data_IF_661665186938
#
_entry.id   IF_661665186938
#
_cell.length_a   1.000
_cell.length_b   1.000
_cell.length_c   1.000
_cell.angle_alpha   90.00
_cell.angle_beta   90.00
_cell.angle_gamma   90.00
#
_symmetry.space_group_name_H-M   'P 1'
#
loop_
_entity.id
_entity.type
_entity.pdbx_description
1 polymer ?
#
# COMPACT_ATOMS: atom_id res chain seq x y z
N UNK A 1 -12.36 37.34 82.26
CA UNK A 1 -14.07 37.01 82.16
C UNK A 1 -13.90 35.99 81.07
N UNK A 2 -15.15 35.29 81.54
CA UNK A 2 -15.75 33.97 80.70
C UNK A 2 -16.38 34.58 79.21
N UNK A 3 -16.36 33.27 78.51
CA UNK A 3 -17.37 32.33 77.38
C UNK A 3 -16.97 32.30 76.35
N UNK A 4 -16.99 31.95 75.22
CA UNK A 4 -17.48 30.35 75.71
C UNK A 4 -17.31 29.59 74.61
N UNK A 5 -16.75 28.32 74.67
CA UNK A 5 -16.81 27.16 73.68
C UNK A 5 -18.11 26.79 73.34
N UNK A 6 -18.12 27.28 72.06
CA UNK A 6 -19.63 25.87 71.47
C UNK A 6 -18.88 25.36 70.16
N UNK A 7 -19.04 24.23 69.99
CA UNK A 7 -18.67 23.19 68.82
C UNK A 7 -19.61 23.70 68.30
N UNK A 8 -19.70 23.43 66.74
CA UNK A 8 -19.97 23.59 65.35
C UNK A 8 -19.60 21.99 64.62
N UNK A 9 -20.66 21.19 64.72
CA UNK A 9 -20.70 19.69 64.25
C UNK A 9 -20.00 19.74 62.89
N UNK A 10 -20.07 18.29 62.87
CA UNK A 10 -19.68 17.44 61.73
C UNK A 10 -21.11 17.37 60.61
N UNK A 11 -20.06 17.85 59.42
CA UNK A 11 -20.55 17.94 58.00
C UNK A 11 -19.33 16.87 57.49
N UNK A 12 -19.46 15.86 57.75
CA UNK A 12 -18.86 14.04 56.43
C UNK A 12 -18.97 14.46 55.34
N UNK A 13 -19.16 15.08 53.96
CA UNK A 13 -19.28 15.23 53.18
C UNK A 13 -18.15 13.71 52.85
N UNK A 14 -19.42 12.34 52.62
CA UNK A 14 -18.54 11.52 51.84
C UNK A 14 -18.36 12.01 50.57
N UNK A 15 -17.55 11.90 50.14
CA UNK A 15 -17.17 12.19 48.99
C UNK A 15 -16.69 11.06 48.24
N UNK A 16 -17.57 9.79 47.48
CA UNK A 16 -17.32 9.07 47.39
C UNK A 16 -16.98 9.42 45.81
N UNK A 17 -15.88 9.72 45.64
CA UNK A 17 -14.92 9.59 44.76
C UNK A 17 -15.74 8.30 43.60
N UNK A 18 -16.67 8.06 42.96
CA UNK A 18 -16.63 7.25 42.42
C UNK A 18 -15.71 6.89 41.03
N UNK A 19 -14.92 6.40 41.21
CA UNK A 19 -14.04 6.21 40.57
C UNK A 19 -14.66 5.35 38.78
N UNK A 20 -15.13 6.32 38.15
CA UNK A 20 -15.65 5.40 36.63
C UNK A 20 -14.14 5.04 36.40
N UNK A 21 -14.62 3.99 36.36
CA UNK A 21 -13.90 2.50 35.82
C UNK A 21 -14.06 2.92 34.15
N UNK A 22 -12.71 3.48 33.53
CA UNK A 22 -12.55 3.82 32.47
C UNK A 22 -12.89 2.38 31.47
N UNK A 23 -13.31 1.43 31.61
CA UNK A 23 -12.92 0.68 30.29
C UNK A 23 -11.58 1.00 29.50
N UNK A 24 -10.77 0.07 29.96
CA UNK A 24 -10.18 0.26 28.88
C UNK A 24 -10.68 -0.73 27.61
N UNK A 25 -10.83 0.26 27.02
CA UNK A 25 -11.09 -0.34 25.47
C UNK A 25 -9.43 -0.43 25.48
N UNK A 26 -9.81 -1.45 24.04
CA UNK A 26 -8.57 -2.30 23.39
C UNK A 26 -8.47 -1.14 22.47
N UNK A 27 -7.22 -0.53 22.32
CA UNK A 27 -6.69 0.22 21.34
C UNK A 27 -7.13 -0.25 19.82
N UNK A 28 -6.97 -1.64 18.90
CA UNK A 28 -7.77 -2.26 17.92
C UNK A 28 -9.33 -1.85 17.99
N UNK A 29 -10.14 -2.17 19.38
CA UNK A 29 -11.39 -2.12 19.35
C UNK A 29 -12.12 -0.61 18.90
N UNK A 30 -11.32 0.45 19.67
CA UNK A 30 -11.59 1.95 19.01
C UNK A 30 -11.38 2.43 17.66
N UNK A 31 -9.98 1.44 17.01
CA UNK A 31 -9.61 1.81 15.64
C UNK A 31 -10.98 1.09 15.18
N UNK A 32 -11.52 -0.16 15.01
CA UNK A 32 -12.81 -0.91 14.19
C UNK A 32 -13.46 -0.14 14.70
N UNK A 33 -14.29 0.48 15.54
CA UNK A 33 -15.68 1.19 15.86
C UNK A 33 -15.36 2.55 15.11
N UNK A 34 -14.00 3.63 15.24
CA UNK A 34 -14.13 4.53 14.42
C UNK A 34 -14.14 4.06 12.87
N UNK A 35 -13.13 3.26 12.35
CA UNK A 35 -13.45 3.02 10.97
C UNK A 35 -14.97 2.88 10.30
N UNK A 36 -15.37 2.20 11.58
CA UNK A 36 -16.72 1.69 10.57
C UNK A 36 -17.63 2.54 10.69
N UNK A 37 -17.50 3.87 11.09
CA UNK A 37 -18.20 5.19 11.22
C UNK A 37 -18.02 5.62 9.60
N UNK A 38 -17.26 5.38 9.06
CA UNK A 38 -16.84 5.88 7.57
C UNK A 38 -17.19 5.10 6.74
N UNK A 39 -18.29 4.88 5.86
CA UNK A 39 -19.24 4.40 4.92
C UNK A 39 -18.38 3.60 3.71
N UNK A 40 -17.90 4.64 3.20
CA UNK A 40 -17.08 5.02 2.36
C UNK A 40 -15.83 3.94 2.16
N UNK A 41 -15.00 4.69 3.35
CA UNK A 41 -13.67 3.51 3.85
C UNK A 41 -14.39 2.01 4.12
N UNK A 42 -15.43 1.94 4.73
CA UNK A 42 -16.00 0.12 5.25
C UNK A 42 -15.99 -0.81 3.47
N UNK A 43 -17.35 0.25 2.78
CA UNK A 43 -17.27 -0.01 1.00
C UNK A 43 -15.63 -0.67 0.63
N UNK A 44 -14.99 1.00 0.48
CA UNK A 44 -13.35 0.22 0.01
C UNK A 44 -12.84 -0.60 0.29
N UNK A 45 -12.61 -1.02 1.34
CA UNK A 45 -12.25 -2.39 2.48
C UNK A 45 -13.15 -3.59 1.88
N UNK A 46 -14.20 -3.53 1.70
CA UNK A 46 -14.89 -4.78 1.26
C UNK A 46 -14.74 -4.69 -0.37
N UNK A 47 -14.07 -3.51 -0.83
CA UNK A 47 -13.63 -3.88 -2.62
C UNK A 47 -12.58 -4.67 -2.62
N UNK A 48 -11.55 -3.94 -1.37
CA UNK A 48 -9.88 -4.46 -1.45
C UNK A 48 -10.01 -5.76 -0.77
N UNK A 49 -10.66 -6.48 -0.30
CA UNK A 49 -10.83 -7.96 0.25
C UNK A 49 -11.23 -8.60 -0.56
N UNK A 50 -12.49 -8.22 -1.41
CA UNK A 50 -13.28 -8.79 -2.85
C UNK A 50 -11.91 -9.28 -4.08
N UNK A 51 -10.80 -7.89 -4.05
CA UNK A 51 -10.17 -8.38 -5.14
C UNK A 51 -8.86 -9.07 -4.92
N UNK A 52 -8.78 -8.77 -3.23
CA UNK A 52 -7.83 -10.00 -2.83
C UNK A 52 -8.46 -11.33 -2.93
N UNK A 53 -9.76 -11.34 -2.63
CA UNK A 53 -10.08 -12.70 -2.92
C UNK A 53 -9.84 -13.46 -4.28
N UNK A 54 -10.63 -12.64 -5.04
CA UNK A 54 -10.58 -12.76 -6.47
C UNK A 54 -9.09 -13.10 -6.97
N UNK A 55 -7.97 -12.55 -6.35
CA UNK A 55 -6.82 -12.64 -7.11
C UNK A 55 -5.73 -14.09 -6.36
N UNK A 56 -6.50 -14.38 -5.47
CA UNK A 56 -6.17 -15.75 -4.75
C UNK A 56 -6.46 -17.30 -5.47
N UNK A 57 -8.24 -16.64 -5.42
CA UNK A 57 -9.18 -17.76 -6.08
C UNK A 57 -8.97 -17.88 -7.24
N UNK A 58 -8.19 -16.91 -8.23
CA UNK A 58 -7.77 -16.59 -9.80
C UNK A 58 -8.05 -18.00 -10.58
N UNK A 59 -7.19 -19.11 -9.89
CA UNK A 59 -7.16 -20.71 -10.64
C UNK A 59 -9.11 -21.54 -10.77
N UNK A 60 -9.94 -20.64 -9.56
CA UNK A 60 -10.99 -21.46 -9.82
C UNK A 60 -12.22 -20.76 -9.80
N UNK A 61 -11.81 -19.07 -10.21
CA UNK A 61 -12.92 -18.19 -10.44
C UNK A 61 -12.96 -18.03 -12.34
N UNK A 62 -11.99 -18.22 -12.79
CA UNK A 62 -11.68 -17.70 -14.27
C UNK A 62 -11.82 -19.23 -15.21
N UNK A 63 -13.06 -19.46 -15.94
CA UNK A 63 -12.99 -20.56 -16.77
C UNK A 63 -11.95 -20.84 -18.17
N UNK A 64 -10.92 -19.70 -18.13
CA UNK A 64 -9.32 -19.75 -18.57
C UNK A 64 -8.23 -19.42 -18.03
N UNK A 65 -6.92 -20.76 -17.84
CA UNK A 65 -6.00 -20.14 -17.72
C UNK A 65 -5.17 -19.29 -18.81
N UNK A 66 -4.89 -17.53 -18.79
CA UNK A 66 -4.14 -17.02 -19.41
C UNK A 66 -2.45 -17.16 -19.63
N UNK A 67 -2.37 -18.34 -18.87
CA UNK A 67 -0.95 -18.21 -19.18
C UNK A 67 -0.70 -19.70 -19.90
N UNK A 68 -1.84 -20.61 -19.92
CA UNK A 68 -1.44 -21.85 -21.05
C UNK A 68 -2.18 -21.59 -22.34
N UNK A 69 -0.87 -21.05 -23.26
CA UNK A 69 -0.83 -20.69 -24.31
C UNK A 69 -1.55 -21.85 -25.39
N UNK A 70 -1.40 -23.15 -24.88
CA UNK A 70 -2.08 -24.09 -25.73
C UNK A 70 -3.57 -24.00 -26.07
N UNK A 71 -4.30 -23.51 -25.05
CA UNK A 71 -5.94 -23.34 -24.49
C UNK A 71 -6.34 -22.33 -25.50
N UNK A 72 -5.11 -21.05 -26.28
CA UNK A 72 -5.76 -20.16 -27.11
C UNK A 72 -5.66 -20.56 -28.50
N UNK A 73 -7.16 -19.85 -28.65
CA UNK A 73 -7.71 -20.48 -29.77
C UNK A 73 -7.61 -18.64 -30.71
N UNK A 74 -6.91 -18.60 -31.57
CA UNK A 74 -6.61 -17.33 -32.34
C UNK A 74 -8.30 -17.46 -32.82
N UNK A 75 -8.91 -17.81 -33.73
CA UNK A 75 -9.99 -17.77 -33.99
C UNK A 75 -10.74 -17.14 -33.69
N UNK A 76 -11.25 -17.25 -31.95
CA UNK A 76 -12.03 -16.33 -30.97
C UNK A 76 -11.10 -14.63 -30.38
N UNK A 77 -10.13 -14.46 -31.55
CA UNK A 77 -9.61 -13.45 -30.96
C UNK A 77 -9.85 -12.06 -31.45
N UNK A 78 -10.63 -10.84 -30.60
CA UNK A 78 -10.91 -9.53 -30.34
C UNK A 78 -12.67 -9.98 -30.56
N UNK A 79 -13.29 -10.47 -29.34
CA UNK A 79 -14.70 -10.69 -29.99
C UNK A 79 -15.27 -10.62 -29.14
N UNK A 80 -16.52 -10.27 -29.08
CA UNK A 80 -17.40 -8.56 -27.92
C UNK A 80 -18.03 -9.44 -26.99
N UNK A 81 -18.24 -8.94 -25.60
CA UNK A 81 -18.39 -9.36 -24.64
C UNK A 81 -19.66 -10.37 -25.01
N UNK A 82 -19.68 -11.26 -24.26
CA UNK A 82 -21.28 -12.70 -24.18
C UNK A 82 -21.00 -13.43 -25.37
N UNK A 83 -19.59 -12.98 -26.16
CA UNK A 83 -19.56 -14.60 -27.21
C UNK A 83 -18.95 -15.69 -27.04
N UNK A 84 -19.96 -17.28 -27.44
CA UNK A 84 -19.27 -18.36 -26.64
C UNK A 84 -18.14 -18.81 -28.01
N UNK A 85 -16.88 -18.81 -27.38
CA UNK A 85 -15.78 -19.12 -28.03
C UNK A 85 -16.16 -21.12 -28.70
N UNK A 86 -15.52 -21.30 -29.81
CA UNK A 86 -14.93 -22.51 -30.22
C UNK A 86 -14.95 -23.71 -29.46
N UNK A 87 -14.58 -23.56 -28.51
CA UNK A 87 -14.13 -24.04 -27.25
C UNK A 87 -15.11 -24.81 -26.34
N UNK A 88 -16.22 -23.90 -26.86
CA UNK A 88 -18.13 -23.54 -25.55
C UNK A 88 -17.97 -22.90 -24.47
N UNK A 89 -16.52 -21.86 -24.07
CA UNK A 89 -16.54 -20.87 -23.21
C UNK A 89 -17.52 -20.03 -23.58
N UNK A 90 -18.05 -19.40 -22.60
CA UNK A 90 -18.59 -18.10 -22.76
C UNK A 90 -17.39 -16.58 -21.92
N UNK A 91 -17.16 -16.43 -23.09
CA UNK A 91 -16.50 -15.05 -22.51
C UNK A 91 -17.26 -13.77 -22.44
N UNK A 92 -17.61 -13.45 -21.14
CA UNK A 92 -18.69 -12.54 -20.83
C UNK A 92 -17.89 -10.97 -20.79
N UNK A 93 -16.96 -11.08 -20.72
CA UNK A 93 -16.37 -9.43 -21.19
C UNK A 93 -15.82 -9.68 -22.15
N UNK A 94 -15.79 -10.86 -23.45
CA UNK A 94 -15.39 -10.54 -24.52
C UNK A 94 -13.93 -11.56 -24.61
N UNK A 95 -13.23 -11.30 -25.47
CA UNK A 95 -11.45 -11.92 -25.84
C UNK A 95 -10.54 -11.16 -26.46
N UNK A 96 -9.81 -10.71 -25.58
CA UNK A 96 -8.80 -10.35 -25.95
C UNK A 96 -7.55 -10.35 -27.57
N UNK A 97 -6.82 -9.45 -27.99
CA UNK A 97 -5.75 -9.29 -29.37
C UNK A 97 -5.67 -10.72 -29.29
N UNK A 98 -5.63 -11.77 -28.45
CA UNK A 98 -4.87 -12.95 -28.65
C UNK A 98 -6.06 -14.30 -28.41
N UNK A 99 -6.78 -13.70 -28.09
CA UNK A 99 -8.33 -14.84 -27.95
C UNK A 99 -8.18 -15.42 -26.70
N UNK A 100 -7.68 -14.81 -25.47
CA UNK A 100 -7.81 -14.60 -24.44
C UNK A 100 -8.58 -14.52 -23.94
N UNK A 101 -9.78 -15.05 -22.89
CA UNK A 101 -10.60 -14.59 -21.87
C UNK A 101 -10.41 -13.59 -21.40
N UNK A 102 -11.22 -12.36 -21.43
CA UNK A 102 -10.87 -10.78 -21.11
C UNK A 102 -10.92 -10.91 -19.37
N UNK A 103 -11.72 -11.46 -18.78
CA UNK A 103 -12.47 -11.66 -17.86
C UNK A 103 -10.95 -12.48 -16.71
N UNK A 104 -10.96 -13.46 -17.25
CA UNK A 104 -9.26 -14.33 -16.87
C UNK A 104 -8.06 -13.44 -16.81
N UNK A 105 -8.06 -12.89 -17.87
CA UNK A 105 -7.05 -11.85 -17.67
C UNK A 105 -6.84 -10.74 -17.20
N UNK A 106 -8.28 -9.81 -16.49
CA UNK A 106 -8.22 -9.35 -15.58
C UNK A 106 -8.26 -9.08 -13.93
N UNK A 107 -8.56 -10.87 -14.10
CA UNK A 107 -8.86 -11.44 -12.55
C UNK A 107 -6.90 -11.67 -12.54
N UNK A 108 -6.41 -12.23 -13.45
CA UNK A 108 -4.94 -12.62 -12.92
C UNK A 108 -3.91 -11.10 -13.18
N UNK A 109 -4.68 -10.29 -13.76
CA UNK A 109 -3.75 -8.68 -13.96
C UNK A 109 -4.14 -8.36 -12.49
N UNK A 110 -5.16 -8.34 -11.70
CA UNK A 110 -5.40 -7.78 -10.68
C UNK A 110 -4.41 -8.35 -9.30
N UNK A 111 -4.13 -10.15 -9.69
CA UNK A 111 -3.47 -10.90 -9.00
C UNK A 111 -1.60 -10.19 -9.44
N UNK A 112 -0.97 -9.88 -10.13
CA UNK A 112 0.09 -9.62 -10.82
C UNK A 112 0.17 -8.35 -10.04
N UNK A 113 -0.74 -6.95 -10.54
CA UNK A 113 -0.25 -6.33 -10.07
C UNK A 113 -0.57 -5.81 -8.25
N UNK A 114 -1.21 -6.74 -7.78
CA UNK A 114 -0.94 -6.57 -6.00
C UNK A 114 -0.15 -7.28 -5.58
N UNK A 115 0.39 -8.13 -6.61
CA UNK A 115 1.66 -8.56 -6.00
C UNK A 115 2.96 -8.22 -6.09
N UNK A 116 3.11 -7.30 -7.68
CA UNK A 116 4.20 -6.48 -7.50
C UNK A 116 3.84 -4.94 -6.38
N UNK A 117 2.88 -4.89 -6.36
CA UNK A 117 2.44 -3.64 -5.41
C UNK A 117 2.63 -4.06 -3.74
N UNK A 118 2.60 -5.11 -3.29
CA UNK A 118 2.79 -5.61 -2.27
C UNK A 118 4.30 -5.77 -1.85
N UNK A 119 4.83 -6.72 -2.69
CA UNK A 119 6.25 -6.81 -2.75
C UNK A 119 7.27 -5.89 -2.79
N UNK A 120 7.09 -4.95 -3.86
CA UNK A 120 7.90 -3.82 -4.13
C UNK A 120 7.83 -3.13 -2.98
N UNK A 121 6.27 -3.08 -1.85
CA UNK A 121 6.03 -1.87 -1.32
C UNK A 121 6.88 -2.18 0.17
N UNK A 122 6.49 -3.59 0.41
CA UNK A 122 7.40 -4.49 1.48
C UNK A 122 8.86 -4.04 1.67
N UNK A 123 9.69 -4.58 0.79
CA UNK A 123 10.94 -4.47 -0.20
C UNK A 123 11.61 -2.44 0.87
N UNK A 124 10.68 -2.19 -0.20
CA UNK A 124 11.29 -0.42 -0.27
C UNK A 124 10.90 -0.26 1.67
N UNK A 125 9.68 -0.31 1.62
CA UNK A 125 9.36 0.01 3.73
C UNK A 125 10.68 -0.48 3.93
N UNK A 126 11.15 -1.74 4.49
CA UNK A 126 12.19 -2.15 5.11
C UNK A 126 13.23 -1.87 4.66
N UNK A 127 13.76 -1.78 3.88
CA UNK A 127 14.83 -0.85 3.61
C UNK A 127 15.28 0.36 4.00
N UNK A 128 14.08 1.35 3.72
CA UNK A 128 13.30 2.45 3.68
C UNK A 128 13.28 2.61 5.53
N UNK A 129 12.71 1.87 6.51
CA UNK A 129 12.84 1.88 7.91
C UNK A 129 13.99 1.89 8.48
N UNK A 130 14.58 0.95 8.15
CA UNK A 130 16.12 0.59 8.32
C UNK A 130 17.10 1.66 8.21
N UNK A 131 17.11 2.05 6.69
CA UNK A 131 17.87 3.19 6.57
C UNK A 131 17.97 4.85 7.10
N UNK A 132 16.38 5.16 7.22
CA UNK A 132 16.17 6.47 7.64
C UNK A 132 16.40 6.47 9.57
N UNK A 133 15.95 5.08 10.27
CA UNK A 133 15.94 4.94 11.36
C UNK A 133 17.52 5.24 11.76
N UNK A 134 18.44 4.31 11.01
CA UNK A 134 19.89 4.46 11.64
C UNK A 134 20.63 5.90 11.34
N UNK A 135 19.91 6.55 10.18
CA UNK A 135 20.39 7.89 9.89
C UNK A 135 20.45 9.07 11.19
N UNK A 136 18.62 8.65 11.72
CA UNK A 136 18.64 9.38 12.18
C UNK A 136 19.34 9.38 13.98
N UNK A 137 19.56 7.35 13.96
CA UNK A 137 20.30 7.61 15.19
C UNK A 137 21.78 7.87 15.21
N UNK A 138 22.24 7.87 14.10
CA UNK A 138 23.49 8.09 14.00
C UNK A 138 23.66 9.41 14.21
N UNK A 139 23.27 10.67 13.23
CA UNK A 139 23.55 11.85 13.12
C UNK A 139 24.72 12.17 12.33
N UNK A 140 24.87 13.51 12.17
CA UNK A 140 26.13 13.99 11.86
C UNK A 140 26.36 13.88 10.71
N UNK A 141 27.45 13.40 9.80
CA UNK A 141 27.89 13.63 8.66
C UNK A 141 27.22 12.35 7.74
N UNK A 142 27.11 11.57 8.43
CA UNK A 142 26.21 10.10 7.92
C UNK A 142 25.11 10.48 7.83
N UNK A 143 24.42 10.84 8.59
CA UNK A 143 23.23 11.24 8.13
C UNK A 143 22.63 12.31 6.96
N UNK A 144 23.79 13.37 6.88
CA UNK A 144 23.75 14.08 6.17
C UNK A 144 24.25 14.11 4.89
N UNK A 145 25.15 12.82 4.76
CA UNK A 145 25.58 11.70 3.47
C UNK A 145 24.20 11.10 2.43
N UNK A 146 23.40 10.37 3.77
CA UNK A 146 22.19 9.78 3.38
C UNK A 146 20.99 10.40 2.78
N UNK A 147 20.37 11.64 3.85
CA UNK A 147 19.65 12.18 3.70
C UNK A 147 20.12 12.94 1.70
N UNK A 148 21.19 13.60 1.57
CA UNK A 148 21.37 13.87 0.31
C UNK A 148 21.47 13.34 -0.44
N UNK A 149 21.54 11.85 -0.63
CA UNK A 149 21.58 10.64 -1.76
C UNK A 149 19.79 10.52 -2.21
N UNK A 150 18.97 10.53 -0.68
CA UNK A 150 17.94 10.52 -0.58
C UNK A 150 17.20 12.04 -1.59
N UNK A 151 17.66 13.03 -1.12
CA UNK A 151 17.24 13.99 -1.91
C UNK A 151 17.43 14.13 -3.31
N UNK A 152 18.39 13.99 -3.95
CA UNK A 152 18.51 13.44 -4.96
C UNK A 152 17.67 13.16 -5.86
N UNK A 153 17.65 11.32 -5.08
CA UNK A 153 16.61 10.77 -5.56
C UNK A 153 15.71 11.42 -5.77
N UNK A 154 14.85 11.82 -4.53
CA UNK A 154 13.76 12.46 -4.74
C UNK A 154 13.06 14.05 -5.76
N UNK A 155 14.30 14.32 -6.07
CA UNK A 155 14.34 15.60 -7.30
C UNK A 155 13.92 15.15 -8.49
N UNK A 156 13.78 14.01 -8.61
CA UNK A 156 13.62 12.95 -9.98
C UNK A 156 12.14 12.55 -9.91
N UNK A 157 11.16 12.99 -11.43
CA UNK A 157 10.30 11.76 -11.38
C UNK A 157 10.29 10.39 -10.79
N UNK A 158 9.47 9.73 -9.76
CA UNK A 158 9.93 8.29 -9.62
C UNK A 158 9.56 7.26 -11.01
N UNK A 159 8.69 7.93 -11.92
CA UNK A 159 8.26 7.48 -13.07
C UNK A 159 9.84 7.40 -13.97
N UNK A 160 10.37 7.96 -14.08
CA UNK A 160 11.48 8.03 -14.90
C UNK A 160 12.46 7.14 -14.05
N UNK A 161 12.68 7.47 -12.78
CA UNK A 161 14.03 6.58 -11.98
C UNK A 161 13.27 4.69 -12.78
N UNK A 162 11.74 4.39 -12.60
CA UNK A 162 11.92 3.22 -12.42
C UNK A 162 11.29 2.86 -13.93
N UNK A 163 11.47 3.49 -14.64
CA UNK A 163 11.60 3.27 -16.63
C UNK A 163 13.31 2.86 -16.87
N UNK A 164 13.99 4.19 -16.35
CA UNK A 164 15.43 3.96 -16.47
C UNK A 164 16.02 3.01 -16.05
N UNK A 165 15.59 2.18 -14.73
CA UNK A 165 16.21 0.95 -14.10
C UNK A 165 15.44 0.04 -14.79
N UNK A 166 13.85 -0.20 -15.13
CA UNK A 166 13.42 -1.43 -15.90
C UNK A 166 13.86 -1.21 -16.94
N UNK A 167 14.29 -0.28 -18.12
CA UNK A 167 15.05 -0.56 -19.32
C UNK A 167 16.26 -1.05 -19.24
N UNK A 168 17.15 -0.41 -18.32
CA UNK A 168 18.63 -1.48 -18.26
C UNK A 168 18.39 -2.58 -17.56
N UNK A 169 17.26 -3.53 -16.42
CA UNK A 169 17.51 -4.56 -16.27
C UNK A 169 16.69 -5.67 -17.19
N UNK A 170 15.71 -4.97 -18.13
CA UNK A 170 15.44 -5.70 -18.93
C UNK A 170 13.91 -6.19 -18.45
N UNK A 171 13.05 -7.42 -19.25
CA UNK A 171 11.48 -7.30 -19.19
C UNK A 171 11.21 -8.55 -17.94
N UNK A 172 10.41 -7.87 -16.91
CA UNK A 172 10.74 -9.57 -16.20
C UNK A 172 9.90 -9.29 -14.84
N UNK A 173 9.37 -10.41 -13.60
CA UNK A 173 9.02 -9.65 -12.42
C UNK A 173 9.55 -9.16 -11.62
N UNK A 174 10.74 -10.06 -11.58
CA UNK A 174 11.91 -9.42 -10.33
C UNK A 174 12.89 -7.90 -10.82
N UNK A 175 13.31 -8.34 -12.18
CA UNK A 175 13.45 -6.65 -12.48
C UNK A 175 12.52 -5.21 -12.38
N UNK A 176 11.40 -6.01 -12.33
CA UNK A 176 10.23 -4.59 -11.90
C UNK A 176 9.65 -4.76 -10.52
N UNK A 177 10.13 -5.32 -9.98
CA UNK A 177 10.55 -5.62 -8.60
C UNK A 177 11.26 -4.46 -8.03
N UNK A 178 12.50 -5.00 -8.67
CA UNK A 178 13.95 -3.46 -7.78
C UNK A 178 13.63 -2.61 -8.77
N UNK A 179 13.15 -2.35 -9.80
CA UNK A 179 12.90 -0.82 -10.26
C UNK A 179 11.61 -0.06 -10.06
N UNK A 180 10.80 -0.64 -9.11
CA UNK A 180 9.58 -0.01 -7.67
C UNK A 180 10.42 0.29 -6.80
N UNK A 181 11.18 -0.54 -6.54
CA UNK A 181 11.45 -0.12 -5.24
C UNK A 181 13.16 0.53 -4.92
N UNK A 182 13.16 0.65 -6.02
CA UNK A 182 14.20 1.47 -6.46
C UNK A 182 13.72 3.15 -6.51
N UNK A 183 12.40 3.26 -7.12
CA UNK A 183 11.68 4.43 -7.33
C UNK A 183 10.89 4.97 -6.03
N UNK A 184 10.91 4.00 -4.96
CA UNK A 184 9.93 4.29 -3.67
C UNK A 184 10.96 4.07 -2.67
N UNK A 185 11.82 3.52 -2.21
CA UNK A 185 12.18 3.78 -1.03
C UNK A 185 12.62 4.64 -0.52
N UNK A 186 13.59 5.62 -1.33
CA UNK A 186 13.88 6.89 -0.85
C UNK A 186 12.38 7.54 0.29
N UNK A 187 11.15 7.32 -0.26
CA UNK A 187 10.06 7.94 0.35
C UNK A 187 9.93 7.31 2.09
N UNK A 188 10.32 6.51 1.98
CA UNK A 188 10.26 5.53 3.36
C UNK A 188 11.42 5.75 4.18
N UNK A 189 12.38 6.10 3.23
CA UNK A 189 13.85 6.45 4.18
C UNK A 189 13.53 8.02 4.69
N UNK A 190 13.01 8.76 3.79
CA UNK A 190 12.41 10.57 4.48
C UNK A 190 11.60 10.08 5.53
N UNK A 191 10.69 9.56 5.35
CA UNK A 191 9.36 9.32 6.56
C UNK A 191 10.21 9.02 7.77
N UNK A 192 11.13 7.58 7.67
CA UNK A 192 11.40 6.86 8.78
C UNK A 192 12.63 7.90 9.75
N UNK A 193 13.27 8.27 8.72
CA UNK A 193 13.91 9.26 9.04
C UNK A 193 13.73 10.87 9.89
N UNK A 194 12.94 11.56 9.37
CA UNK A 194 11.75 12.68 9.95
C UNK A 194 10.97 11.96 11.16
N UNK A 195 10.27 10.86 11.07
CA UNK A 195 9.43 9.68 12.48
C UNK A 195 11.14 9.59 13.81
N UNK A 196 11.81 9.11 13.36
CA UNK A 196 12.73 8.55 14.31
C UNK A 196 13.69 9.58 14.96
N UNK A 197 14.14 10.73 14.07
CA UNK A 197 14.67 12.54 14.67
C UNK A 197 13.19 13.22 15.34
N UNK A 198 12.49 12.95 15.78
CA UNK A 198 11.45 13.40 16.22
C UNK A 198 11.46 12.48 17.56
N UNK A 199 11.31 11.26 17.56
CA UNK A 199 11.41 10.07 18.78
C UNK A 199 12.99 10.11 19.23
N UNK A 200 13.71 10.35 19.06
CA UNK A 200 15.23 10.50 19.46
C UNK A 200 15.32 11.35 20.61
N UNK A 201 14.38 12.58 20.23
CA UNK A 201 14.52 13.87 21.10
C UNK A 201 13.92 13.27 22.58
N UNK A 202 12.66 12.75 22.53
CA UNK A 202 12.19 12.29 23.60
C UNK A 202 12.80 11.79 24.77
N UNK A 203 12.97 12.52 26.10
CA UNK A 203 12.93 12.27 27.32
C UNK A 203 13.68 10.40 27.89
N UNK A 204 12.71 9.30 27.43
CA UNK A 204 13.20 8.23 27.56
C UNK A 204 14.06 7.37 26.59
N UNK A 205 14.34 7.82 24.74
CA UNK A 205 15.15 7.68 24.52
C UNK A 205 16.16 8.63 25.21
N UNK A 206 16.26 9.47 25.35
CA UNK A 206 17.47 10.12 26.04
C UNK A 206 17.84 9.30 27.49
N UNK A 207 17.14 8.99 28.05
CA UNK A 207 17.62 7.95 29.33
C UNK A 207 18.11 6.36 28.73
N UNK A 208 17.57 5.79 27.58
CA UNK A 208 18.20 4.45 26.89
C UNK A 208 19.46 4.95 26.43
N UNK A 209 20.19 6.42 26.08
CA UNK A 209 21.18 6.31 24.93
C UNK A 209 22.12 6.73 26.36
N UNK A 210 21.91 7.29 27.38
CA UNK A 210 22.73 7.42 28.83
C UNK A 210 23.19 6.05 29.06
N UNK A 211 22.45 4.75 29.43
CA UNK A 211 23.33 3.33 29.27
C UNK A 211 23.88 2.49 28.40
N UNK A 212 25.39 1.94 28.46
CA UNK A 212 25.55 1.53 27.69
C UNK A 212 25.35 0.22 27.35
N UNK A 213 24.33 0.69 25.79
CA UNK A 213 23.38 -0.62 25.20
C UNK A 213 24.01 -0.13 23.28
N UNK A 214 23.65 -1.53 22.94
CA UNK A 214 24.08 -1.39 21.37
C UNK A 214 23.12 -0.39 20.74
N UNK A 215 23.65 0.31 19.81
CA UNK A 215 22.53 0.96 19.00
C UNK A 215 22.02 0.49 18.36
N UNK A 216 21.59 -0.58 17.73
CA UNK A 216 20.87 -1.77 17.04
C UNK A 216 19.87 -2.08 17.91
N UNK A 217 20.57 -2.42 19.31
CA UNK A 217 18.97 -2.18 20.77
C UNK A 217 17.75 -1.26 20.97
N UNK A 218 18.47 0.14 20.55
CA UNK A 218 17.67 1.25 20.70
C UNK A 218 17.16 1.79 19.51
N UNK A 219 17.37 1.48 18.34
CA UNK A 219 16.80 1.81 16.85
C UNK A 219 15.76 0.48 17.15
N UNK A 220 16.01 -1.08 17.61
CA UNK A 220 15.24 -2.01 16.92
C UNK A 220 14.03 -1.74 18.30
N UNK A 221 14.55 -1.55 19.53
CA UNK A 221 13.19 -1.66 20.67
C UNK A 221 12.99 -0.33 21.03
N UNK A 222 13.27 0.96 20.65
CA UNK A 222 12.57 2.33 20.94
C UNK A 222 12.31 3.36 20.08
N UNK A 223 13.37 3.44 18.92
CA UNK A 223 13.15 4.59 17.60
C UNK A 223 11.80 3.95 16.81
N UNK A 224 12.38 2.39 16.13
CA UNK A 224 11.31 1.75 15.09
C UNK A 224 10.02 1.81 15.60
N UNK A 225 9.67 0.72 16.49
CA UNK A 225 8.09 0.83 17.00
C UNK A 225 7.55 1.62 17.24
N UNK A 226 8.08 2.76 17.46
CA UNK A 226 7.06 4.10 17.70
C UNK A 226 7.15 5.21 16.34
N UNK A 227 8.26 5.13 15.54
CA UNK A 227 8.52 5.70 13.87
C UNK A 227 7.51 4.53 12.99
N UNK A 228 6.60 3.59 13.26
CA UNK A 228 6.02 2.73 12.66
C UNK A 228 4.95 3.41 12.12
N UNK A 229 3.85 4.33 13.07
CA UNK A 229 2.62 4.58 12.41
C UNK A 229 3.01 5.74 11.06
N UNK A 230 3.82 6.64 11.26
CA UNK A 230 3.48 7.16 9.89
C UNK A 230 4.24 6.62 8.65
N UNK A 231 5.13 5.53 9.32
CA UNK A 231 5.29 5.25 8.30
C UNK A 231 4.55 4.16 7.34
N UNK A 232 3.50 3.59 8.10
CA UNK A 232 2.33 2.50 7.96
C UNK A 232 1.16 3.23 6.62
N UNK A 233 1.21 4.84 7.13
CA UNK A 233 0.30 5.63 6.34
C UNK A 233 1.01 5.90 4.81
N UNK A 234 2.56 6.40 5.09
CA UNK A 234 3.07 5.78 3.65
C UNK A 234 2.81 4.80 2.90
N UNK A 235 3.42 3.84 3.56
CA UNK A 235 2.81 2.43 2.85
C UNK A 235 2.03 2.45 2.37
N UNK A 236 0.74 3.05 2.99
CA UNK A 236 -0.36 2.61 2.02
C UNK A 236 -0.49 3.10 0.70
N UNK A 237 -0.22 4.80 0.36
CA UNK A 237 0.01 5.59 -0.49
C UNK A 237 1.16 4.59 -1.86
N UNK A 238 2.06 4.51 -0.96
CA UNK A 238 3.13 3.28 -1.98
C UNK A 238 2.97 2.27 -2.76
N UNK A 239 2.09 1.71 -1.97
CA UNK A 239 1.40 0.61 -2.87
C UNK A 239 0.60 0.73 -3.55
N UNK A 240 -0.23 1.36 -3.60
CA UNK A 240 -1.52 2.26 -4.51
C UNK A 240 -0.11 2.18 -5.70
N UNK A 241 0.52 3.90 -5.81
CA UNK A 241 1.79 4.63 -6.49
C UNK A 241 2.65 2.95 -7.31
N UNK A 242 3.16 2.27 -6.64
CA UNK A 242 3.37 1.08 -7.11
C UNK A 242 2.61 0.56 -8.38
N UNK A 243 1.41 -0.11 -7.72
CA UNK A 243 0.20 -0.58 -8.72
C UNK A 243 0.41 0.39 -9.84
N UNK A 244 0.38 1.81 -9.91
CA UNK A 244 0.04 2.63 -10.75
C UNK A 244 1.31 2.47 -11.89
N UNK A 245 3.02 2.52 -11.14
CA UNK A 245 4.14 2.47 -11.75
C UNK A 245 3.95 1.39 -12.46
N UNK A 246 3.76 0.28 -11.77
CA UNK A 246 3.78 -1.29 -12.31
C UNK A 246 2.69 -0.98 -13.78
N UNK A 247 1.90 -0.30 -13.66
CA UNK A 247 1.18 -0.68 -14.61
C UNK A 247 1.23 0.55 -15.63
N UNK A 248 1.69 1.30 -15.94
CA UNK A 248 2.53 2.63 -16.64
C UNK A 248 3.37 1.75 -17.03
N UNK A 249 4.74 1.44 -16.48
CA UNK A 249 5.79 0.65 -17.32
C UNK A 249 5.35 -0.49 -18.20
N UNK A 250 4.53 -1.47 -17.78
CA UNK A 250 3.91 -2.35 -18.22
C UNK A 250 3.14 -2.35 -19.32
N UNK A 251 2.18 -1.14 -19.38
CA UNK A 251 1.70 -0.14 -20.82
C UNK A 251 2.43 0.20 -21.69
N UNK A 252 3.96 1.05 -21.22
CA UNK A 252 4.80 1.33 -22.07
C UNK A 252 5.97 0.54 -22.75
N UNK A 253 5.64 -1.27 -22.35
CA UNK A 253 6.32 -2.07 -23.19
C UNK A 253 7.54 -2.45 -22.48
N UNK A 254 8.27 -1.54 -21.20
CA UNK A 254 9.68 -1.97 -20.38
C UNK A 254 9.33 -2.78 -18.75
N UNK A 255 7.75 -3.40 -18.56
CA UNK A 255 7.45 -3.53 -17.78
C UNK A 255 7.94 -5.22 -17.74
N UNK A 256 6.43 -6.14 -17.67
CA UNK A 256 6.44 -7.44 -17.78
C UNK A 256 6.30 -8.13 -19.30
N UNK A 257 6.80 -9.26 -19.48
CA UNK A 257 6.58 -9.64 -20.86
C UNK A 257 5.10 -9.88 -21.51
N UNK A 258 5.17 -10.13 -22.60
CA UNK A 258 3.55 -9.83 -23.64
C UNK A 258 2.95 -11.51 -22.76
N UNK A 259 3.59 -12.13 -22.28
CA UNK A 259 3.54 -13.62 -21.72
C UNK A 259 2.35 -13.92 -20.50
N UNK A 260 2.80 -12.67 -19.56
CA UNK A 260 2.17 -12.13 -18.33
C UNK A 260 1.01 -11.23 -18.61
N UNK A 261 -0.02 -11.36 -17.96
CA UNK A 261 -1.67 -10.70 -18.19
C UNK A 261 -1.18 -9.66 -17.10
N UNK A 262 -0.80 -8.48 -16.82
CA UNK A 262 -0.86 -7.58 -16.34
C UNK A 262 -1.80 -6.33 -16.98
N UNK A 263 -2.35 -5.55 -15.84
CA UNK A 263 -3.49 -4.96 -16.23
C UNK A 263 -3.08 -3.89 -17.11
N UNK A 264 -1.94 -3.23 -17.10
CA UNK A 264 -1.22 -2.24 -17.68
C UNK A 264 -0.73 -2.92 -19.06
N UNK A 265 -0.38 -4.86 -19.75
CA UNK A 265 0.02 -4.69 -20.61
C UNK A 265 -1.59 -4.95 -21.05
N UNK A 266 -2.92 -5.55 -20.37
CA UNK A 266 -3.97 -5.82 -21.12
C UNK A 266 -4.30 -4.66 -21.70
N UNK A 267 -4.40 -3.01 -21.11
CA UNK A 267 -4.25 -1.96 -21.78
C UNK A 267 -3.68 -1.27 -23.02
N UNK A 268 -2.75 -1.69 -22.96
CA UNK A 268 -1.75 -1.72 -23.84
C UNK A 268 -1.79 -2.57 -24.98
N UNK A 269 -2.27 -3.14 -25.20
CA UNK A 269 -2.61 -4.04 -25.96
C UNK A 269 -4.05 -3.79 -26.83
N UNK A 270 -5.05 -3.66 -25.45
CA UNK A 270 -5.80 -3.33 -25.97
C UNK A 270 -6.25 -1.42 -27.00
N UNK A 271 -5.23 -1.15 -26.68
CA UNK A 271 -5.50 0.75 -26.85
C UNK A 271 -5.24 0.37 -28.26
N UNK A 272 -4.47 -0.20 -29.06
CA UNK A 272 -4.40 -0.71 -31.04
C UNK A 272 -5.99 -0.44 -31.19
N UNK A 273 -6.86 -1.12 -30.16
CA UNK A 273 -8.10 -1.40 -31.21
C UNK A 273 -9.32 -0.08 -30.72
N UNK A 274 -9.43 0.74 -29.86
CA UNK A 274 -10.20 1.52 -29.72
C UNK A 274 -10.90 2.22 -30.30
N UNK A 275 -10.25 2.54 -31.46
CA UNK A 275 -10.37 3.26 -32.97
C UNK A 275 -11.50 2.28 -33.72
N UNK A 276 -11.07 0.89 -33.87
CA UNK A 276 -11.94 -0.52 -34.32
C UNK A 276 -12.93 -0.75 -33.62
N UNK A 277 -14.04 0.18 -32.98
CA UNK A 277 -15.03 -0.14 -32.18
C UNK A 277 -14.33 -1.23 -31.29
N UNK A 278 -13.33 -1.94 -30.52
CA UNK A 278 -13.20 -3.37 -29.73
C UNK A 278 -12.75 -2.43 -28.57
N UNK A 279 -13.58 -1.08 -27.55
CA UNK A 279 -13.17 -0.68 -26.73
C UNK A 279 -12.86 -1.51 -25.27
N UNK A 280 -13.68 -2.61 -25.09
CA UNK A 280 -13.88 -3.50 -24.02
C UNK A 280 -12.43 -3.64 -23.56
N UNK A 281 -11.08 -4.42 -24.53
CA UNK A 281 -10.40 -4.85 -24.43
C UNK A 281 -9.60 -4.11 -23.56
N UNK A 282 -9.13 -2.55 -24.04
CA UNK A 282 -8.72 -1.56 -23.22
C UNK A 282 -9.51 -1.20 -21.88
N UNK A 283 -10.91 -0.53 -22.21
CA UNK A 283 -11.82 0.16 -21.15
C UNK A 283 -11.99 -1.07 -19.98
N UNK A 284 -12.10 -2.24 -20.21
CA UNK A 284 -12.63 -3.11 -19.08
C UNK A 284 -11.15 -3.16 -17.99
N UNK A 285 -9.92 -3.72 -18.47
CA UNK A 285 -8.88 -3.30 -17.64
C UNK A 285 -8.28 -2.48 -17.09
N UNK A 286 -8.77 -1.22 -17.43
CA UNK A 286 -8.59 0.16 -17.02
C UNK A 286 -9.53 0.62 -16.00
N UNK A 287 -10.90 0.18 -15.74
CA UNK A 287 -11.70 0.58 -15.09
C UNK A 287 -11.05 -0.54 -13.49
N UNK A 288 -11.13 -1.82 -13.87
CA UNK A 288 -10.74 -2.80 -12.91
C UNK A 288 -9.07 -2.34 -12.09
N UNK A 289 -8.38 -1.79 -12.92
CA UNK A 289 -7.37 -1.08 -12.21
C UNK A 289 -7.75 0.21 -11.96
N UNK A 290 -8.34 1.06 -12.39
CA UNK A 290 -9.04 2.55 -11.59
C UNK A 290 -9.68 2.00 -10.18
N UNK A 291 -10.49 1.02 -10.05
CA UNK A 291 -11.26 0.51 -8.94
C UNK A 291 -9.62 -0.08 -7.81
N UNK A 292 -9.06 -0.55 -8.15
CA UNK A 292 -8.16 -1.32 -7.39
C UNK A 292 -7.22 -0.09 -6.66
N UNK A 293 -6.69 1.00 -7.84
CA UNK A 293 -5.95 1.80 -7.01
C UNK A 293 -6.80 3.23 -5.75
N UNK A 294 -8.14 3.05 -6.45
CA UNK A 294 -9.10 3.67 -5.62
C UNK A 294 -9.45 3.39 -4.45
N UNK A 295 -9.51 1.59 -4.20
CA UNK A 295 -10.10 1.53 -3.33
C UNK A 295 -8.96 1.37 -1.68
N UNK A 296 -7.84 1.02 -2.24
CA UNK A 296 -6.52 1.24 -1.66
C UNK A 296 -6.37 2.58 -1.00
N UNK A 297 -6.60 3.27 -1.76
CA UNK A 297 -6.07 4.90 -1.61
C UNK A 297 -7.16 5.33 -0.38
N UNK A 298 -8.35 5.17 -0.52
CA UNK A 298 -9.66 5.02 0.21
C UNK A 298 -9.52 4.59 1.76
N UNK A 299 -9.28 3.54 1.81
CA UNK A 299 -8.30 2.66 2.79
C UNK A 299 -7.45 2.98 3.52
N UNK A 300 -6.49 3.76 2.53
CA UNK A 300 -5.27 4.30 3.32
C UNK A 300 -5.37 5.53 3.89
N UNK A 301 -5.86 6.73 3.66
CA UNK A 301 -6.68 7.92 3.76
C UNK A 301 -7.49 7.82 4.95
N UNK A 302 -8.04 6.48 5.55
CA UNK A 302 -8.81 6.15 6.81
C UNK A 302 -7.84 5.36 7.31
N UNK A 303 -6.79 5.08 7.33
CA UNK A 303 -5.91 4.48 8.08
C UNK A 303 -5.17 5.93 8.52
N UNK A 304 -5.22 6.86 7.83
CA UNK A 304 -4.37 7.80 8.21
C UNK A 304 -4.85 8.94 9.14
N UNK A 305 -5.80 9.20 8.53
CA UNK A 305 -7.16 10.07 9.93
C UNK A 305 -6.86 9.30 11.22
N UNK A 306 -6.78 8.05 10.95
CA UNK A 306 -7.12 7.21 12.66
C UNK A 306 -5.94 7.24 13.04
N UNK A 307 -4.84 7.13 12.92
CA UNK A 307 -3.37 7.40 13.41
C UNK A 307 -2.48 8.76 13.32
N UNK A 308 -3.48 9.26 12.83
CA UNK A 308 -2.95 10.99 13.20
C UNK A 308 -3.50 11.72 14.57
N UNK A 309 -2.95 11.64 15.79
CA UNK A 309 -3.05 12.13 16.98
C UNK A 309 -4.29 13.77 17.33
N UNK A 310 -3.47 14.27 16.29
CA UNK A 310 -4.38 16.05 16.23
C UNK A 310 -5.76 15.82 15.40
N UNK A 311 -6.60 14.57 14.86
CA UNK A 311 -7.60 14.80 14.15
C UNK A 311 -8.68 13.84 15.48
N UNK A 312 -7.73 13.22 16.28
CA UNK A 312 -9.14 13.04 17.43
C UNK A 312 -8.92 14.07 18.56
N UNK A 313 -10.36 14.93 18.09
CA UNK A 313 -11.07 16.08 19.20
C UNK A 313 -12.02 15.19 19.34
#
# INVERSE_FOLDING_TARGET
MRRSIRACGRGGADMSMEAHAVKSVSPLSEFWHTFRRNKVAVVALGVVIAIILMAVFAPFLVPQDPYDLKSLVLRDARRPPGYVGSTGILHLLGTDSQGRDLLSGIVYGLRISLQMGLVAGAIAFSIGAVVGCFAAYVGGRTETMIMRIVDIQLSFPAILLAFVVAAILGQGKSQLILALVFAQYAYFVRTAHGAAAAERQKDYVQAALSVPMSGWFVISRHILPNSLPPLIVVATVQIASAISLEATLSFLGVGLPPTEPSLGMLIANGFQYLMSGRYWIAIYPGIALIILIMAINLVGDQIRDQLNPRLRK
#
